data_IF_743129001209
#
_entry.id   IF_743129001209
#
_cell.length_a   1.000
_cell.length_b   1.000
_cell.length_c   1.000
_cell.angle_alpha   90.00
_cell.angle_beta   90.00
_cell.angle_gamma   90.00
#
_symmetry.space_group_name_H-M   'P 1'
#
loop_
_entity.id
_entity.type
_entity.pdbx_description
1 polymer ?
#
# COMPACT_ATOMS: atom_id res chain seq x y z
N UNK A 1 15.68 16.43 15.13
CA UNK A 1 16.58 15.49 14.16
C UNK A 1 15.18 14.60 13.23
N UNK A 2 14.24 15.15 12.58
CA UNK A 2 13.66 14.78 11.49
C UNK A 2 13.82 13.16 10.82
N UNK A 3 13.34 12.15 11.52
CA UNK A 3 13.37 11.02 10.76
C UNK A 3 12.30 11.51 9.66
N UNK A 4 12.70 12.31 8.63
CA UNK A 4 11.70 12.20 7.25
C UNK A 4 11.46 11.23 6.71
N UNK A 5 10.79 10.24 6.91
CA UNK A 5 9.74 10.01 6.43
C UNK A 5 8.87 10.80 5.22
N UNK A 6 9.89 10.96 4.43
CA UNK A 6 9.11 11.82 2.82
C UNK A 6 7.88 11.41 2.32
N UNK A 7 7.10 10.86 2.76
CA UNK A 7 5.71 10.49 2.26
C UNK A 7 5.05 12.05 1.63
N UNK A 8 5.93 12.35 0.67
CA UNK A 8 5.01 13.18 -0.59
C UNK A 8 4.60 12.65 -1.40
N UNK A 9 3.63 11.89 -1.87
CA UNK A 9 3.01 11.74 -2.61
C UNK A 9 2.92 12.82 -3.88
N UNK A 10 3.68 13.48 -4.20
CA UNK A 10 3.19 14.79 -5.21
C UNK A 10 4.78 15.61 -6.00
N UNK A 11 5.43 15.17 -6.78
CA UNK A 11 6.00 15.70 -7.91
C UNK A 11 7.15 16.55 -7.85
N UNK A 12 8.03 16.12 -9.00
CA UNK A 12 9.01 16.86 -9.44
C UNK A 12 10.31 15.89 -9.58
N UNK A 13 11.30 15.58 -10.49
CA UNK A 13 11.77 16.25 -11.40
C UNK A 13 12.24 15.54 -12.66
N UNK A 14 11.64 15.57 -13.62
CA UNK A 14 12.03 14.96 -14.99
C UNK A 14 13.95 14.89 -15.42
N UNK A 15 14.59 14.14 -15.71
CA UNK A 15 15.91 14.17 -15.77
C UNK A 15 16.21 13.52 -17.45
N UNK A 16 16.07 13.52 -18.58
CA UNK A 16 16.44 13.07 -20.16
C UNK A 16 17.74 12.89 -19.78
N UNK A 17 18.48 11.17 -19.58
CA UNK A 17 19.80 11.31 -19.89
C UNK A 17 19.86 10.59 -21.11
N UNK A 18 20.38 11.38 -22.44
CA UNK A 18 20.65 10.89 -23.60
C UNK A 18 22.43 9.99 -23.30
N UNK A 19 22.67 9.15 -23.20
CA UNK A 19 23.96 8.72 -23.11
C UNK A 19 24.65 7.59 -24.26
N UNK A 20 25.25 7.47 -24.88
CA UNK A 20 26.26 7.37 -26.07
C UNK A 20 26.71 5.74 -25.85
N UNK A 21 26.22 4.89 -27.01
CA UNK A 21 26.35 3.99 -27.12
C UNK A 21 28.41 3.43 -27.39
N UNK A 22 29.44 2.43 -26.57
CA UNK A 22 30.26 2.07 -27.05
C UNK A 22 29.97 0.66 -26.67
N UNK A 23 30.65 -0.17 -27.71
CA UNK A 23 30.39 -1.34 -27.63
C UNK A 23 32.02 -1.59 -27.11
N UNK A 24 31.77 -3.11 -26.22
CA UNK A 24 32.95 -4.04 -25.67
C UNK A 24 32.54 -4.75 -25.24
N UNK A 25 32.92 -6.03 -25.34
CA UNK A 25 32.56 -7.10 -25.36
C UNK A 25 33.53 -8.01 -24.13
N UNK A 26 32.69 -7.60 -22.72
CA UNK A 26 33.20 -8.25 -21.75
C UNK A 26 31.98 -9.31 -21.61
N UNK A 27 32.03 -10.17 -21.36
CA UNK A 27 31.39 -11.50 -20.37
C UNK A 27 31.49 -11.45 -19.04
N UNK A 28 30.04 -10.37 -18.47
CA UNK A 28 29.93 -10.38 -17.22
C UNK A 28 28.98 -11.28 -17.01
N UNK A 29 29.61 -12.53 -15.93
CA UNK A 29 28.24 -13.10 -15.35
C UNK A 29 27.45 -11.93 -14.28
N UNK A 30 26.76 -11.23 -14.45
CA UNK A 30 25.97 -10.35 -13.96
C UNK A 30 25.42 -11.38 -12.61
N UNK A 31 26.22 -11.71 -11.61
CA UNK A 31 24.83 -12.01 -10.39
C UNK A 31 23.92 -10.99 -10.42
N UNK A 32 22.83 -11.16 -10.94
CA UNK A 32 21.53 -10.23 -10.76
C UNK A 32 21.10 -10.31 -8.95
N UNK A 33 21.83 -9.42 -8.56
CA UNK A 33 21.46 -8.41 -7.48
C UNK A 33 20.48 -8.21 -7.16
N UNK A 34 19.34 -9.16 -7.84
CA UNK A 34 18.04 -8.38 -7.24
C UNK A 34 17.94 -8.57 -6.16
N UNK A 35 17.76 -6.62 -6.02
CA UNK A 35 17.62 -6.50 -4.43
C UNK A 35 16.45 -6.36 -3.56
N UNK A 36 16.05 -7.92 -3.39
CA UNK A 36 15.16 -8.60 -2.58
C UNK A 36 14.34 -8.10 -1.62
N UNK A 37 12.86 -6.78 -1.69
CA UNK A 37 12.43 -6.44 -0.69
C UNK A 37 12.67 -7.99 1.10
N UNK A 38 12.90 -7.09 1.60
CA UNK A 38 13.36 -7.94 2.72
C UNK A 38 11.95 -8.21 3.45
N UNK A 39 11.25 -7.06 3.39
CA UNK A 39 9.32 -7.42 3.90
C UNK A 39 9.74 -7.76 5.13
N UNK A 40 10.45 -6.73 6.21
CA UNK A 40 10.34 -7.19 7.61
C UNK A 40 9.34 -6.43 8.45
N UNK A 41 8.55 -5.54 7.55
CA UNK A 41 7.21 -4.74 8.04
C UNK A 41 5.97 -5.26 7.60
N UNK A 42 5.19 -5.79 7.83
CA UNK A 42 3.90 -6.68 7.97
C UNK A 42 2.85 -5.26 7.21
N UNK A 43 2.09 -5.92 6.92
CA UNK A 43 0.77 -5.38 5.87
C UNK A 43 0.35 -4.41 6.95
N UNK A 44 0.24 -4.86 8.52
CA UNK A 44 -0.66 -4.35 9.54
C UNK A 44 0.44 -2.66 9.80
N UNK A 45 1.63 -3.25 9.86
CA UNK A 45 3.31 -2.55 10.19
C UNK A 45 3.02 -0.93 9.20
N UNK A 46 2.97 -1.65 8.22
CA UNK A 46 2.80 -0.35 7.11
C UNK A 46 1.66 0.57 6.37
N UNK A 47 0.34 0.08 7.16
CA UNK A 47 -0.94 0.68 7.56
C UNK A 47 -0.47 1.49 8.87
N UNK A 48 -0.21 0.99 9.79
CA UNK A 48 0.17 1.62 10.80
C UNK A 48 0.94 2.84 10.83
N UNK A 49 2.14 2.65 9.98
CA UNK A 49 2.53 3.80 9.79
C UNK A 49 2.65 4.85 8.60
N UNK A 50 1.64 4.49 7.77
CA UNK A 50 0.69 5.28 6.99
C UNK A 50 -0.32 6.01 8.13
N UNK A 51 -1.05 5.29 8.59
CA UNK A 51 -2.06 6.36 9.28
C UNK A 51 -1.60 7.30 11.08
N UNK A 52 -0.06 6.73 11.12
CA UNK A 52 0.18 7.33 12.24
C UNK A 52 2.01 8.22 11.89
N UNK A 53 2.22 8.45 10.67
CA UNK A 53 3.32 9.29 9.99
C UNK A 53 3.82 9.82 11.19
N UNK A 54 3.12 10.99 11.69
CA UNK A 54 3.47 12.23 12.21
C UNK A 54 4.32 12.01 13.72
N UNK A 55 3.02 10.73 14.12
CA UNK A 55 3.45 9.71 15.15
C UNK A 55 4.65 9.07 15.34
N UNK A 56 4.95 8.67 14.44
CA UNK A 56 6.10 7.51 13.85
C UNK A 56 7.37 8.57 14.02
N UNK A 57 7.10 9.05 13.25
CA UNK A 57 8.63 10.39 13.20
C UNK A 57 8.79 11.05 13.84
N UNK A 58 7.84 11.41 15.06
CA UNK A 58 8.32 12.15 15.95
C UNK A 58 9.00 10.97 17.47
N UNK A 59 8.18 9.66 17.42
CA UNK A 59 8.90 8.96 18.09
C UNK A 59 10.30 8.37 17.79
N UNK A 60 10.40 7.96 16.59
CA UNK A 60 11.56 7.18 16.14
C UNK A 60 12.76 9.10 16.10
N UNK A 61 12.76 10.38 16.24
CA UNK A 61 13.20 11.23 16.19
C UNK A 61 14.11 11.34 17.72
N UNK A 62 12.89 11.35 18.66
CA UNK A 62 12.89 11.28 20.12
C UNK A 62 13.73 9.77 20.72
N UNK A 63 13.43 8.58 20.43
CA UNK A 63 14.22 7.84 20.21
C UNK A 63 15.75 7.42 19.93
N UNK A 64 15.99 8.19 18.39
CA UNK A 64 17.30 8.74 17.96
C UNK A 64 18.15 9.04 18.59
N UNK A 65 17.93 10.49 19.22
CA UNK A 65 18.04 11.57 20.30
C UNK A 65 18.27 10.76 21.80
N UNK A 66 17.44 10.30 22.54
CA UNK A 66 17.47 9.79 23.28
C UNK A 66 18.94 8.49 23.79
N UNK A 67 18.83 8.18 22.51
CA UNK A 67 19.73 6.85 22.23
C UNK A 67 21.07 6.78 21.47
N UNK A 68 21.39 8.29 21.32
CA UNK A 68 22.72 8.42 20.66
C UNK A 68 23.85 7.22 21.47
N UNK A 69 23.95 7.12 22.34
CA UNK A 69 25.28 5.83 23.06
C UNK A 69 24.82 5.23 23.31
N UNK A 70 23.38 4.85 23.02
CA UNK A 70 22.45 3.33 23.88
C UNK A 70 22.74 2.09 22.77
N UNK A 71 22.98 2.80 21.14
CA UNK A 71 23.09 2.13 20.20
C UNK A 71 21.27 1.82 19.56
N UNK A 72 21.77 0.56 18.87
CA UNK A 72 20.65 -0.22 18.18
C UNK A 72 19.52 -0.82 19.35
N UNK A 73 19.58 -1.10 20.15
CA UNK A 73 19.12 -2.01 21.08
C UNK A 73 18.17 -1.24 21.82
N UNK A 74 18.80 0.31 22.62
CA UNK A 74 18.06 1.72 23.04
C UNK A 74 17.16 1.91 22.31
N UNK A 75 17.49 2.05 20.96
CA UNK A 75 16.25 2.60 19.92
C UNK A 75 15.40 1.85 19.45
N UNK A 76 15.80 0.00 19.54
CA UNK A 76 14.58 -0.69 19.53
C UNK A 76 14.03 -0.91 20.45
N UNK A 77 14.14 -0.32 21.29
CA UNK A 77 13.71 -0.71 23.37
C UNK A 77 12.55 0.36 23.56
N UNK A 78 13.21 1.91 23.06
CA UNK A 78 11.97 2.87 22.76
C UNK A 78 11.28 2.48 21.73
N UNK A 79 11.72 2.51 21.08
CA UNK A 79 10.37 2.81 19.72
C UNK A 79 9.40 1.25 20.06
N UNK A 80 9.57 0.07 20.73
CA UNK A 80 8.51 -0.93 21.29
C UNK A 80 7.67 -0.64 22.19
N UNK A 81 8.30 0.47 23.55
CA UNK A 81 7.50 0.99 24.24
C UNK A 81 6.25 2.39 23.86
N UNK A 82 6.24 2.44 22.23
CA UNK A 82 5.61 3.61 21.89
C UNK A 82 4.93 3.30 20.81
N UNK A 83 5.37 2.42 19.92
CA UNK A 83 4.69 2.26 18.82
C UNK A 83 4.29 0.74 18.53
N UNK A 84 3.20 0.40 18.03
CA UNK A 84 2.45 -0.53 17.67
C UNK A 84 3.18 -1.53 16.58
N UNK A 85 4.42 -1.50 16.28
CA UNK A 85 5.06 -2.08 15.24
C UNK A 85 5.67 -3.00 15.55
N UNK A 86 5.79 -3.83 14.73
CA UNK A 86 7.14 -5.80 14.76
C UNK A 86 7.94 -5.14 14.96
N UNK A 87 8.45 -5.83 15.65
CA UNK A 87 10.63 -6.03 15.61
C UNK A 87 10.79 -5.92 14.14
N UNK A 88 10.77 -7.09 13.73
CA UNK A 88 11.30 -7.11 12.31
C UNK A 88 11.31 -5.18 11.11
N UNK A 89 9.84 -4.81 11.51
CA UNK A 89 9.87 -3.46 11.58
C UNK A 89 10.90 -2.57 11.99
N UNK A 90 10.57 -2.20 13.04
CA UNK A 90 11.34 -1.60 13.64
C UNK A 90 12.69 -1.34 13.71
N UNK A 91 13.38 -2.61 13.40
CA UNK A 91 14.99 -2.99 13.26
C UNK A 91 15.63 -2.28 11.87
N UNK A 92 14.39 -2.17 10.78
CA UNK A 92 14.35 -1.26 9.75
C UNK A 92 14.69 0.55 10.23
N UNK A 93 14.09 0.85 11.06
CA UNK A 93 14.28 1.77 11.60
C UNK A 93 15.45 2.40 12.14
N UNK A 94 16.46 1.27 12.78
CA UNK A 94 17.73 1.48 13.14
C UNK A 94 18.71 1.24 11.82
N UNK A 95 18.39 0.51 10.86
CA UNK A 95 19.10 -0.02 10.00
C UNK A 95 18.86 1.65 8.95
N UNK A 96 18.16 2.61 8.86
CA UNK A 96 17.67 3.80 8.53
C UNK A 96 18.53 4.78 9.55
N UNK A 97 18.62 5.01 11.13
CA UNK A 97 19.15 6.14 12.11
C UNK A 97 21.03 5.77 11.49
N UNK A 98 20.93 4.03 11.55
CA UNK A 98 22.35 4.09 11.13
C UNK A 98 22.97 4.29 10.02
N UNK A 99 22.20 4.70 8.85
CA UNK A 99 22.45 5.52 7.65
C UNK A 99 22.66 6.85 7.50
N UNK A 100 21.69 7.45 8.37
CA UNK A 100 21.26 8.55 8.64
C UNK A 100 22.74 9.34 9.03
N UNK A 101 23.29 8.31 10.24
CA UNK A 101 24.88 8.91 11.40
C UNK A 101 25.88 8.94 10.22
N UNK A 102 25.87 7.79 9.54
CA UNK A 102 26.99 7.84 8.56
C UNK A 102 26.89 8.78 7.46
N UNK A 103 26.06 8.90 6.60
CA UNK A 103 25.83 9.64 5.46
C UNK A 103 25.59 10.90 5.72
N UNK A 104 24.58 11.29 6.73
CA UNK A 104 23.72 12.41 6.62
C UNK A 104 24.11 13.31 7.91
N UNK A 105 24.76 12.92 8.90
CA UNK A 105 25.56 13.32 10.32
C UNK A 105 25.67 15.05 10.32
N UNK A 106 26.56 15.77 9.35
CA UNK A 106 26.45 16.93 9.39
C UNK A 106 25.15 17.71 9.09
N UNK A 107 24.17 17.51 8.01
CA UNK A 107 23.46 17.95 7.62
C UNK A 107 22.00 18.00 9.10
N UNK A 108 22.17 16.68 9.91
CA UNK A 108 21.08 16.41 10.84
C UNK A 108 22.11 17.23 11.95
N UNK A 109 22.57 16.88 12.25
CA UNK A 109 23.56 17.87 13.76
C UNK A 109 23.63 19.25 13.40
N UNK A 110 24.24 19.15 12.41
CA UNK A 110 24.11 21.64 12.55
C UNK A 110 23.49 22.21 11.19
N UNK A 111 23.00 21.23 10.49
CA UNK A 111 22.12 21.72 9.22
C UNK A 111 19.90 22.35 9.52
N UNK A 112 19.43 22.57 9.10
CA UNK A 112 18.23 22.73 9.02
C UNK A 112 17.64 21.23 9.06
N UNK A 113 16.44 21.01 9.68
CA UNK A 113 15.35 20.27 9.33
C UNK A 113 15.17 19.55 7.58
N UNK A 114 15.29 20.78 6.91
CA UNK A 114 14.47 20.39 5.46
C UNK A 114 16.33 19.60 4.75
N UNK A 115 17.46 20.40 5.31
CA UNK A 115 18.96 19.37 4.50
C UNK A 115 19.03 18.37 5.45
N UNK A 116 18.44 17.82 6.31
CA UNK A 116 18.52 16.78 7.22
C UNK A 116 17.94 15.50 6.55
N UNK A 117 16.69 15.86 6.05
CA UNK A 117 15.36 15.57 5.49
C UNK A 117 16.19 15.36 4.11
N UNK A 118 16.44 16.27 3.04
CA UNK A 118 16.95 15.99 1.58
C UNK A 118 18.04 14.92 1.75
N UNK A 119 19.09 15.17 2.93
CA UNK A 119 19.99 14.33 2.74
C UNK A 119 19.45 12.31 3.26
N UNK A 120 18.71 12.45 4.24
CA UNK A 120 18.16 11.36 4.07
C UNK A 120 17.42 10.22 3.18
N UNK A 121 16.36 11.57 2.40
CA UNK A 121 16.04 10.68 0.99
C UNK A 121 16.84 10.67 0.41
N UNK A 122 17.84 11.21 0.51
CA UNK A 122 19.40 10.82 -1.39
C UNK A 122 19.85 9.71 -1.03
N UNK A 123 19.58 9.35 0.56
CA UNK A 123 21.06 8.24 0.79
C UNK A 123 20.58 7.36 1.56
N UNK A 124 19.03 7.25 2.35
CA UNK A 124 18.99 6.34 3.26
C UNK A 124 17.41 5.87 3.17
N UNK A 125 16.60 6.36 2.32
CA UNK A 125 15.08 5.98 2.01
C UNK A 125 14.87 4.93 1.39
N UNK A 126 16.18 4.87 0.11
CA UNK A 126 16.16 3.28 -0.43
C UNK A 126 16.34 2.14 0.21
N UNK A 127 17.06 2.33 1.07
CA UNK A 127 16.88 0.90 2.11
C UNK A 127 16.44 0.91 3.29
N UNK A 128 15.63 1.78 3.61
CA UNK A 128 14.51 1.53 4.32
C UNK A 128 13.42 0.75 3.44
N UNK A 129 13.23 1.46 2.03
CA UNK A 129 12.00 0.99 1.69
C UNK A 129 12.52 -0.46 1.54
N UNK A 130 13.63 -0.97 0.80
CA UNK A 130 14.23 -2.00 0.74
C UNK A 130 14.02 -3.10 2.17
N UNK A 131 14.36 -3.13 2.91
CA UNK A 131 14.13 -3.58 4.47
C UNK A 131 12.58 -3.93 4.47
N UNK A 132 11.77 -2.89 4.77
CA UNK A 132 10.43 -2.52 5.19
C UNK A 132 9.88 -3.45 4.03
N UNK A 133 10.25 -3.58 2.41
CA UNK A 133 9.56 -4.23 1.71
C UNK A 133 8.30 -3.02 0.83
N UNK A 134 8.80 -1.69 1.20
CA UNK A 134 8.00 -0.54 0.34
C UNK A 134 8.09 -0.87 -1.35
N UNK A 135 7.38 -0.68 -1.94
CA UNK A 135 7.40 -1.31 -3.46
C UNK A 135 5.93 -0.32 -4.18
N UNK A 136 6.44 -0.52 -5.61
CA UNK A 136 4.88 0.28 -5.92
C UNK A 136 4.83 -1.00 -6.88
N UNK A 137 4.23 -1.60 -6.80
CA UNK A 137 3.71 -2.69 -7.89
C UNK A 137 3.09 -2.17 -9.01
N UNK A 138 2.56 -1.43 -9.40
CA UNK A 138 1.28 -0.94 -9.92
C UNK A 138 1.88 0.15 -10.95
N UNK A 139 2.46 0.68 -10.61
CA UNK A 139 3.23 1.96 -11.16
C UNK A 139 2.29 3.45 -10.97
N UNK A 140 1.23 3.11 -10.48
CA UNK A 140 0.57 4.50 -9.98
C UNK A 140 1.24 5.53 -9.06
N UNK A 141 2.55 5.61 -8.98
CA UNK A 141 3.03 6.59 -7.96
C UNK A 141 2.93 6.41 -6.04
N UNK A 142 1.99 5.97 -6.12
CA UNK A 142 1.57 5.26 -4.40
C UNK A 142 2.83 3.84 -4.47
N UNK A 143 3.36 3.81 -2.94
CA UNK A 143 3.32 2.75 -2.73
C UNK A 143 2.52 1.36 -2.07
N UNK A 144 2.74 0.46 -1.73
CA UNK A 144 2.10 -0.39 -0.50
C UNK A 144 2.46 0.20 0.65
N UNK A 145 2.70 0.99 1.50
CA UNK A 145 2.47 1.78 2.28
C UNK A 145 1.28 2.57 2.75
N UNK A 146 0.75 2.68 1.76
CA UNK A 146 -0.56 4.06 1.71
C UNK A 146 -0.97 3.38 1.01
N UNK A 147 -1.59 2.97 -0.29
CA UNK A 147 -2.30 2.16 -1.13
C UNK A 147 -3.14 1.22 -0.77
N UNK A 148 -4.08 0.96 -0.27
CA UNK A 148 -4.95 0.10 0.16
C UNK A 148 -4.95 -1.37 -1.11
N UNK A 149 -4.59 -1.12 -2.08
CA UNK A 149 -4.33 -1.98 -3.22
C UNK A 149 -3.22 -1.81 -4.43
N UNK A 150 -1.99 -1.92 -3.89
CA UNK A 150 -1.04 -1.79 -4.89
C UNK A 150 -0.86 -2.98 -6.12
N UNK A 151 -1.88 -3.50 -6.23
CA UNK A 151 -2.03 -3.84 -7.84
C UNK A 151 -2.77 -3.74 -8.65
N UNK A 152 -3.67 -2.24 -8.43
CA UNK A 152 -4.83 -1.47 -9.20
C UNK A 152 -4.63 -0.57 -9.27
N UNK A 153 -4.03 0.55 -10.35
CA UNK A 153 -3.40 2.10 -10.39
C UNK A 153 -4.46 2.70 -10.43
N UNK A 154 -5.88 2.10 -10.32
CA UNK A 154 -7.06 3.13 -9.89
C UNK A 154 -7.39 3.41 -8.37
N UNK A 155 -6.55 2.38 -7.22
CA UNK A 155 -6.86 2.56 -6.16
C UNK A 155 -5.82 3.35 -5.64
N UNK A 156 -5.81 4.16 -4.90
CA UNK A 156 -4.85 4.73 -4.58
C UNK A 156 -4.95 6.17 -3.53
N UNK A 157 -4.51 6.82 -2.39
CA UNK A 157 -5.20 8.05 -1.97
C UNK A 157 -5.51 9.28 -2.46
N UNK A 158 -6.80 9.49 -2.77
CA UNK A 158 -7.42 10.49 -2.85
C UNK A 158 -7.93 10.04 -4.48
N UNK A 159 -7.82 8.92 -5.10
CA UNK A 159 -8.37 8.67 -6.37
C UNK A 159 -9.59 8.42 -6.75
N UNK A 160 -10.06 9.11 -7.89
CA UNK A 160 -11.61 8.94 -8.43
C UNK A 160 -12.27 7.68 -8.31
N UNK A 161 -13.55 7.33 -7.95
CA UNK A 161 -14.24 6.63 -7.92
C UNK A 161 -14.45 5.94 -9.11
N UNK A 162 -14.51 4.41 -9.35
CA UNK A 162 -14.41 3.64 -10.52
C UNK A 162 -16.13 2.89 -10.54
N UNK A 163 -16.98 3.30 -9.68
CA UNK A 163 -18.10 2.48 -9.75
C UNK A 163 -18.28 0.74 -9.49
N UNK A 164 -17.20 0.63 -9.19
CA UNK A 164 -16.94 -0.95 -8.59
C UNK A 164 -16.71 -1.59 -7.71
N UNK A 165 -17.34 -0.98 -6.41
CA UNK A 165 -17.88 -1.53 -5.31
C UNK A 165 -16.26 -1.43 -4.31
N UNK A 166 -15.29 -0.58 -5.18
CA UNK A 166 -14.13 -0.36 -4.63
C UNK A 166 -13.53 0.65 -3.76
N UNK A 167 -13.09 0.77 -2.64
CA UNK A 167 -12.56 2.18 -1.85
C UNK A 167 -11.19 2.62 -2.83
N UNK A 168 -11.46 3.41 -4.14
CA UNK A 168 -10.63 3.34 -4.93
C UNK A 168 -9.66 4.68 -4.07
N UNK A 169 -10.03 5.30 -3.57
CA UNK A 169 -9.89 6.68 -3.09
C UNK A 169 -8.92 6.05 -1.46
N UNK A 170 -8.79 5.03 -0.90
CA UNK A 170 -8.74 4.57 0.23
C UNK A 170 -9.13 5.48 1.60
N UNK A 171 -9.81 6.22 1.76
CA UNK A 171 -10.59 6.79 2.97
C UNK A 171 -10.92 5.94 3.70
N UNK A 172 -11.59 4.52 3.20
CA UNK A 172 -11.94 3.63 3.95
C UNK A 172 -13.72 3.61 4.27
N UNK A 173 -14.10 4.35 3.41
CA UNK A 173 -15.29 4.79 3.29
C UNK A 173 -15.60 4.82 1.84
N UNK A 174 -16.53 4.24 1.49
CA UNK A 174 -17.38 3.80 0.06
C UNK A 174 -18.56 5.03 -0.45
N UNK A 175 -17.93 5.68 -1.02
CA UNK A 175 -18.49 7.24 -1.93
C UNK A 175 -19.58 6.99 -3.04
N UNK A 176 -20.28 7.52 -3.34
CA UNK A 176 -21.17 7.58 -4.59
C UNK A 176 -20.75 7.15 -5.47
N UNK A 177 -19.74 7.58 -5.55
CA UNK A 177 -18.66 7.28 -7.24
C UNK A 177 -17.43 5.94 -7.08
N UNK A 178 -17.85 5.62 -6.06
CA UNK A 178 -17.37 4.47 -5.73
C UNK A 178 -17.72 3.20 -6.04
N UNK A 179 -19.61 3.09 -6.01
CA UNK A 179 -20.26 2.50 -5.67
C UNK A 179 -20.74 1.66 -6.88
N UNK A 180 -21.06 0.48 -7.28
CA UNK A 180 -21.65 -0.21 -8.25
C UNK A 180 -22.91 -0.64 -8.51
N UNK A 181 -23.88 -0.40 -9.47
CA UNK A 181 -24.71 -1.08 -9.40
C UNK A 181 -24.85 -2.49 -9.05
N UNK A 182 -25.21 -2.87 -8.05
CA UNK A 182 -25.22 -4.15 -7.76
C UNK A 182 -26.55 -4.90 -8.30
N UNK A 183 -26.30 -5.57 -9.53
CA UNK A 183 -27.55 -6.47 -9.76
C UNK A 183 -27.93 -7.83 -9.12
N UNK A 184 -26.78 -8.12 -8.00
CA UNK A 184 -27.03 -9.52 -7.12
C UNK A 184 -27.86 -9.43 -6.16
N UNK A 185 -28.18 -7.91 -5.55
CA UNK A 185 -28.57 -7.80 -3.77
C UNK A 185 -29.74 -8.12 -4.27
N UNK A 186 -30.70 -9.21 -4.25
CA UNK A 186 -31.41 -9.97 -4.34
C UNK A 186 -32.81 -9.44 -2.91
N UNK A 187 -32.33 -9.51 -1.45
CA UNK A 187 -32.62 -9.18 -0.63
C UNK A 187 -32.58 -7.92 -0.50
N UNK A 188 -32.35 -6.96 -1.12
CA UNK A 188 -32.09 -5.10 -1.13
C UNK A 188 -31.79 -4.97 0.06
N UNK A 189 -30.97 -5.46 0.63
CA UNK A 189 -29.98 -5.26 2.39
C UNK A 189 -28.59 -4.42 1.93
N UNK A 190 -28.43 -4.28 0.78
CA UNK A 190 -27.23 -3.32 0.07
C UNK A 190 -25.95 -4.10 0.56
N UNK A 191 -26.12 -5.51 0.57
CA UNK A 191 -24.62 -6.21 0.65
C UNK A 191 -25.28 -7.63 0.02
N UNK A 192 -24.07 -8.04 -1.32
CA UNK A 192 -24.35 -9.19 -1.84
C UNK A 192 -23.71 -10.61 -1.46
N UNK A 193 -24.53 -11.10 -0.39
CA UNK A 193 -24.23 -11.93 1.09
C UNK A 193 -24.41 -13.26 0.39
N UNK A 194 -24.19 -13.87 1.86
CA UNK A 194 -24.88 -15.34 1.81
C UNK A 194 -26.56 -15.30 1.55
N UNK A 195 -27.10 -14.36 2.39
CA UNK A 195 -28.56 -14.13 2.08
C UNK A 195 -29.13 -14.02 0.54
N UNK A 196 -28.11 -13.44 -0.31
CA UNK A 196 -28.84 -13.40 -1.81
C UNK A 196 -28.49 -14.55 -2.39
N UNK A 197 -26.88 -15.47 -2.32
CA UNK A 197 -26.75 -16.55 -3.04
C UNK A 197 -27.84 -17.59 -2.30
N UNK A 198 -28.48 -17.82 -0.91
CA UNK A 198 -29.53 -18.52 -0.71
C UNK A 198 -30.76 -18.07 -1.99
N UNK A 199 -30.95 -17.10 -2.33
CA UNK A 199 -31.89 -16.51 -2.69
C UNK A 199 -31.85 -16.78 -4.62
N UNK A 200 -30.53 -16.79 -4.77
CA UNK A 200 -30.31 -16.79 -6.36
C UNK A 200 -30.12 -18.65 -6.03
N UNK A 201 -29.89 -19.20 -5.57
CA UNK A 201 -29.74 -21.09 -5.55
C UNK A 201 -31.63 -21.57 -5.76
N UNK A 202 -32.20 -20.36 -4.71
CA UNK A 202 -33.47 -20.80 -4.62
C UNK A 202 -34.42 -21.35 -6.48
N UNK A 203 -33.41 -20.33 -7.37
CA UNK A 203 -33.81 -19.87 -8.54
C UNK A 203 -33.21 -21.06 -9.66
N UNK A 204 -31.68 -21.67 -8.95
CA UNK A 204 -30.98 -22.18 -9.80
C UNK A 204 -31.62 -22.89 -10.79
N UNK A 205 -30.94 -23.28 -11.76
CA UNK A 205 -31.63 -24.54 -12.95
C UNK A 205 -33.20 -24.15 -13.32
N UNK A 206 -33.65 -23.07 -12.98
CA UNK A 206 -34.98 -22.69 -13.51
C UNK A 206 -35.35 -22.32 -14.43
N UNK A 207 -35.90 -23.20 -15.47
CA UNK A 207 -36.51 -23.09 -16.93
C UNK A 207 -37.77 -22.65 -17.05
N UNK A 208 -38.52 -22.41 -16.46
CA UNK A 208 -39.90 -21.75 -16.60
C UNK A 208 -40.88 -20.98 -15.46
N UNK A 209 -41.07 -19.85 -15.41
CA UNK A 209 -42.19 -18.84 -14.58
C UNK A 209 -40.46 -18.04 -13.42
N UNK A 210 -39.00 -18.61 -13.81
CA UNK A 210 -37.99 -17.96 -13.10
C UNK A 210 -38.09 -16.17 -12.17
N UNK A 211 -37.49 -15.89 -11.55
CA UNK A 211 -37.43 -14.36 -11.02
C UNK A 211 -36.05 -14.13 -11.90
N UNK A 212 -36.98 -13.37 -12.88
CA UNK A 212 -36.11 -12.32 -13.97
C UNK A 212 -35.17 -11.39 -13.48
N UNK A 213 -35.11 -11.17 -12.25
CA UNK A 213 -34.42 -10.69 -11.47
C UNK A 213 -32.62 -11.31 -11.45
N UNK A 214 -33.18 -12.94 -11.18
CA UNK A 214 -31.89 -14.16 -11.23
C UNK A 214 -30.99 -14.20 -12.10
N UNK A 215 -31.48 -13.56 -13.90
CA UNK A 215 -31.25 -13.76 -15.12
C UNK A 215 -30.52 -12.51 -15.37
N UNK A 216 -28.71 -12.85 -14.56
CA UNK A 216 -28.26 -11.12 -14.59
C UNK A 216 -27.76 -11.22 -15.97
N UNK A 217 -27.42 -12.35 -17.28
CA UNK A 217 -27.06 -12.39 -18.24
C UNK A 217 -28.14 -12.11 -19.42
N UNK A 218 -29.52 -12.17 -19.12
CA UNK A 218 -30.36 -11.97 -19.86
C UNK A 218 -30.67 -13.23 -21.09
N UNK A 219 -30.33 -14.26 -20.84
CA UNK A 219 -30.35 -15.63 -21.56
C UNK A 219 -31.69 -16.71 -21.43
N UNK A 220 -32.36 -15.90 -20.64
CA UNK A 220 -33.22 -16.43 -20.23
C UNK A 220 -33.49 -17.73 -19.39
N UNK A 221 -32.51 -18.17 -18.70
CA UNK A 221 -31.98 -19.30 -18.08
C UNK A 221 -31.19 -18.81 -16.85
N UNK A 222 -32.10 -19.01 -15.33
CA UNK A 222 -30.48 -18.83 -14.09
C UNK A 222 -29.71 -20.16 -14.03
N UNK A 223 -28.19 -19.97 -14.31
CA UNK A 223 -28.03 -20.96 -14.76
C UNK A 223 -26.10 -20.78 -14.05
N UNK A 224 -25.49 -21.61 -14.57
CA UNK A 224 -23.85 -21.46 -13.83
C UNK A 224 -23.14 -20.10 -14.30
N UNK A 225 -23.46 -19.78 -15.71
CA UNK A 225 -23.18 -17.97 -15.86
C UNK A 225 -23.71 -16.82 -15.36
N UNK A 226 -24.86 -17.17 -14.88
CA UNK A 226 -25.43 -15.97 -13.88
C UNK A 226 -25.08 -16.00 -12.23
N UNK A 227 -24.52 -17.81 -11.66
CA UNK A 227 -23.78 -17.56 -10.54
C UNK A 227 -22.33 -17.00 -10.67
N UNK A 228 -22.29 -17.21 -11.99
CA UNK A 228 -20.37 -16.28 -11.89
C UNK A 228 -20.40 -14.73 -11.56
N UNK A 229 -21.25 -14.13 -12.26
CA UNK A 229 -21.69 -12.84 -12.54
C UNK A 229 -21.85 -12.31 -11.19
N UNK A 230 -23.13 -13.40 -9.64
CA UNK A 230 -23.06 -13.27 -8.68
C UNK A 230 -21.57 -12.92 -8.07
N UNK A 231 -21.30 -14.40 -8.50
CA UNK A 231 -19.95 -14.58 -7.78
C UNK A 231 -18.78 -13.29 -8.01
N UNK A 232 -18.97 -12.84 -9.06
CA UNK A 232 -17.97 -11.63 -9.30
C UNK A 232 -18.25 -10.40 -8.68
N UNK A 233 -19.59 -10.41 -7.78
CA UNK A 233 -20.30 -9.47 -6.89
C UNK A 233 -20.64 -9.81 -5.48
N UNK A 234 -19.66 -10.74 -5.37
CA UNK A 234 -20.13 -11.43 -4.08
C UNK A 234 -19.02 -11.04 -2.77
N UNK A 235 -19.52 -10.28 -1.54
CA UNK A 235 -18.82 -9.06 -0.94
C UNK A 235 -19.19 -8.33 -1.00
N UNK A 236 -19.81 -7.52 -2.34
CA UNK A 236 -19.77 -6.18 -2.11
C UNK A 236 -20.27 -5.27 -1.67
N UNK A 237 -20.75 -4.19 -1.66
CA UNK A 237 -21.64 -3.34 -0.61
C UNK A 237 -22.34 -2.32 -1.55
N UNK A 238 -23.81 -2.19 -1.76
CA UNK A 238 -24.36 -1.68 -2.70
C UNK A 238 -25.62 -0.90 -2.15
N UNK A 239 -25.09 0.99 -2.28
CA UNK A 239 -25.92 1.90 -1.68
C UNK A 239 -26.16 2.44 -2.60
#
# INVERSE_FOLDING_TARGET
>A
MAIVFCFSGAQFVSYSMVWKFALTLATALAVLSGVVAQGNCTSLDLEYICQNTEFVQSVSADCGLQCLSGGEECLEACMIEQLELSIPCIDCFGEQVVCVVQNCYFPCAFGTEEACAECALANCEAGFNECAGIVDNDYDTWTNLCDCNDTNPLVFPGADGTNQGFDNDCNGLLSSDELTECLADMNADQIIGTADLLIFLGTFDCSDDCLEEADFNEDGVVGASDLLIFLSEFGLYCF
#
